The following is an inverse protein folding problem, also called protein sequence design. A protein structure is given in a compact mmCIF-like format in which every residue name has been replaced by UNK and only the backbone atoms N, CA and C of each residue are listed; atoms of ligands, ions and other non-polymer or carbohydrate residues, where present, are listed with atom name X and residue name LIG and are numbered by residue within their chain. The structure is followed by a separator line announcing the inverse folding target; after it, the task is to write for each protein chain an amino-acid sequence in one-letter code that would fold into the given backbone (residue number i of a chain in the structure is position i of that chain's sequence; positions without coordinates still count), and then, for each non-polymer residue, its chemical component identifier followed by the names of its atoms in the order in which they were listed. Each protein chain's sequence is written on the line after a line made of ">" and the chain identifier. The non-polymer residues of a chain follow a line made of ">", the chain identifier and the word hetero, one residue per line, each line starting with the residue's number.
data_IF_429624531990
#
_entry.id   IF_429624531990
#
_cell.length_a   1.000
_cell.length_b   1.000
_cell.length_c   1.000
_cell.angle_alpha   90.00
_cell.angle_beta   90.00
_cell.angle_gamma   90.00
#
_symmetry.space_group_name_H-M   'P 1'
#
loop_
_entity.id
_entity.type
_entity.pdbx_description
1 polymer ?
#
# COMPACT_ATOMS: atom_id res chain seq x y z
N UNK A 1 -59.21 -82.13 22.66
CA UNK A 1 -57.78 -82.79 22.81
C UNK A 1 -56.77 -81.60 22.37
N UNK A 2 -56.21 -81.25 23.56
CA UNK A 2 -55.59 -79.64 23.88
C UNK A 2 -54.01 -80.37 23.69
N UNK A 3 -53.59 -79.57 23.20
CA UNK A 3 -51.68 -79.81 23.09
C UNK A 3 -50.84 -78.85 23.36
N UNK A 4 -50.66 -78.79 24.22
CA UNK A 4 -49.55 -77.81 24.70
C UNK A 4 -48.19 -77.47 23.80
N UNK A 5 -47.71 -76.70 23.76
CA UNK A 5 -46.95 -76.20 23.27
C UNK A 5 -45.98 -75.48 24.09
N UNK A 6 -45.03 -75.43 24.59
CA UNK A 6 -44.18 -74.82 25.55
C UNK A 6 -42.99 -74.31 24.53
N UNK A 7 -43.26 -73.46 25.24
CA UNK A 7 -42.04 -72.01 24.81
C UNK A 7 -41.02 -71.93 24.88
N UNK A 8 -40.07 -72.18 24.27
CA UNK A 8 -38.28 -71.74 25.02
C UNK A 8 -37.67 -70.79 24.83
N UNK A 9 -37.69 -69.89 26.05
CA UNK A 9 -37.13 -68.42 25.80
C UNK A 9 -35.34 -68.66 25.62
N UNK A 10 -35.14 -67.96 24.76
CA UNK A 10 -33.43 -68.40 24.13
C UNK A 10 -32.53 -66.69 24.89
N UNK A 11 -32.83 -66.58 25.71
CA UNK A 11 -32.16 -65.14 26.22
C UNK A 11 -30.42 -65.26 25.20
N UNK A 12 -30.29 -64.35 24.11
CA UNK A 12 -29.07 -63.85 23.64
C UNK A 12 -28.85 -62.69 24.12
N UNK A 13 -27.57 -62.68 24.44
CA UNK A 13 -26.93 -61.66 24.71
C UNK A 13 -26.17 -61.30 23.43
N UNK A 14 -26.64 -59.82 22.95
CA UNK A 14 -26.41 -58.75 22.35
C UNK A 14 -24.52 -57.88 22.73
N UNK A 15 -23.71 -58.81 22.57
CA UNK A 15 -23.07 -57.69 22.86
C UNK A 15 -22.51 -56.37 21.79
N UNK A 16 -22.67 -55.29 22.39
CA UNK A 16 -22.67 -53.58 21.81
C UNK A 16 -20.99 -53.70 21.36
N UNK A 17 -20.58 -54.08 20.21
CA UNK A 17 -19.33 -53.75 19.70
C UNK A 17 -19.11 -52.08 19.32
N UNK A 18 -18.63 -51.10 20.59
CA UNK A 18 -18.72 -49.94 20.18
C UNK A 18 -17.28 -49.69 19.71
N UNK A 19 -17.55 -49.79 18.26
CA UNK A 19 -16.17 -49.43 16.87
C UNK A 19 -16.27 -48.20 17.13
N UNK A 20 -14.91 -47.72 17.68
CA UNK A 20 -14.19 -46.24 17.72
C UNK A 20 -14.56 -46.14 16.23
N UNK A 21 -15.10 -44.95 15.97
CA UNK A 21 -14.94 -43.95 14.14
C UNK A 21 -13.13 -44.06 14.43
N UNK A 22 -12.56 -43.97 13.31
CA UNK A 22 -11.64 -43.22 13.24
C UNK A 22 -11.88 -41.78 13.37
N UNK A 23 -11.26 -41.19 14.46
CA UNK A 23 -11.29 -39.42 14.27
C UNK A 23 -10.56 -39.23 12.77
N UNK A 24 -11.55 -38.82 11.44
CA UNK A 24 -10.70 -38.17 10.76
C UNK A 24 -10.14 -36.74 10.96
N UNK A 25 -8.42 -36.79 11.51
CA UNK A 25 -8.51 -35.36 11.68
C UNK A 25 -8.37 -35.12 10.57
N UNK A 26 -8.92 -33.40 10.78
CA UNK A 26 -8.79 -32.85 9.97
C UNK A 26 -7.43 -31.99 9.01
N UNK A 27 -7.18 -32.58 8.20
CA UNK A 27 -5.80 -32.00 7.63
C UNK A 27 -5.91 -30.87 7.26
N UNK A 28 -5.60 -29.71 8.17
CA UNK A 28 -5.44 -28.47 8.42
C UNK A 28 -4.65 -28.31 7.05
N UNK A 29 -4.91 -27.96 6.29
CA UNK A 29 -4.01 -27.13 4.90
C UNK A 29 -3.04 -25.99 5.22
N UNK A 30 -2.12 -26.55 5.95
CA UNK A 30 -1.62 -25.04 6.49
C UNK A 30 -1.51 -24.60 5.01
N UNK A 31 -1.91 -23.06 5.62
CA UNK A 31 -2.04 -22.14 4.52
C UNK A 31 -0.86 -21.32 4.29
N UNK A 32 -0.50 -21.70 3.08
CA UNK A 32 1.26 -21.18 3.04
C UNK A 32 1.07 -19.48 3.06
N UNK A 33 2.04 -19.04 4.20
CA UNK A 33 1.94 -17.78 5.03
C UNK A 33 2.27 -16.81 3.16
N UNK A 34 1.14 -16.19 3.29
CA UNK A 34 1.20 -15.10 2.22
C UNK A 34 2.47 -14.01 2.16
N UNK A 35 3.46 -13.55 1.58
CA UNK A 35 4.60 -12.75 1.24
C UNK A 35 4.11 -11.40 0.91
N UNK A 36 4.66 -10.45 1.52
CA UNK A 36 4.75 -8.88 0.77
C UNK A 36 5.93 -8.43 0.98
N UNK A 37 5.99 -7.75 -0.29
CA UNK A 37 7.01 -6.25 -0.33
C UNK A 37 6.84 -5.01 0.10
N UNK A 38 7.28 -4.41 0.84
CA UNK A 38 6.81 -2.82 1.58
C UNK A 38 8.22 -2.09 1.37
N UNK A 39 8.16 -0.93 -0.32
CA UNK A 39 9.34 -0.32 -0.09
C UNK A 39 8.96 1.18 0.67
N UNK A 40 10.92 1.45 1.50
CA UNK A 40 10.56 2.39 2.18
C UNK A 40 9.79 2.22 3.26
N UNK A 41 10.01 1.22 4.23
CA UNK A 41 9.40 0.45 5.08
C UNK A 41 10.13 1.35 6.46
N UNK A 42 11.19 1.49 6.55
CA UNK A 42 11.81 2.33 7.63
C UNK A 42 10.98 3.37 8.60
N UNK A 43 10.18 3.88 8.48
CA UNK A 43 9.43 4.85 8.91
C UNK A 43 7.95 5.48 8.44
N UNK A 44 7.11 6.07 9.43
CA UNK A 44 5.65 6.81 9.00
C UNK A 44 4.70 5.69 8.29
N UNK A 45 4.30 6.12 7.05
CA UNK A 45 2.97 4.97 6.42
C UNK A 45 3.87 3.79 6.34
N UNK A 46 5.37 3.35 5.15
CA UNK A 46 5.78 2.47 5.01
C UNK A 46 5.96 1.49 6.51
N UNK A 47 6.63 2.12 7.62
CA UNK A 47 6.64 1.50 8.63
C UNK A 47 5.24 0.82 9.48
N UNK A 48 4.20 1.64 9.76
CA UNK A 48 3.36 1.23 10.09
C UNK A 48 2.42 -0.17 9.17
N UNK A 49 2.47 0.36 8.13
CA UNK A 49 1.81 -0.58 7.19
C UNK A 49 2.70 -2.05 7.18
N UNK A 50 4.38 -2.26 7.35
CA UNK A 50 4.95 -3.11 7.87
C UNK A 50 4.68 -3.94 8.91
N UNK A 51 4.00 -3.40 10.25
CA UNK A 51 3.82 -3.53 11.71
C UNK A 51 2.38 -4.30 11.19
N UNK A 52 1.33 -3.68 10.80
CA UNK A 52 0.10 -4.08 10.52
C UNK A 52 -0.33 -5.43 9.67
N UNK A 53 0.40 -5.42 8.48
CA UNK A 53 0.57 -6.82 7.86
C UNK A 53 1.41 -8.00 8.51
N UNK A 54 2.46 -7.44 9.19
CA UNK A 54 3.54 -8.44 9.97
C UNK A 54 2.61 -9.03 11.36
N UNK A 55 1.89 -8.00 12.01
CA UNK A 55 0.48 -8.54 12.97
C UNK A 55 -0.52 -9.53 12.36
N UNK A 56 -0.80 -8.94 11.33
CA UNK A 56 -2.00 -10.47 10.65
C UNK A 56 -1.58 -11.21 10.44
N UNK A 57 -0.17 -11.94 10.02
CA UNK A 57 0.51 -12.97 10.21
C UNK A 57 0.69 -13.09 8.72
N UNK A 58 1.05 -12.05 7.90
CA UNK A 58 1.86 -12.18 6.52
C UNK A 58 3.51 -11.58 6.77
N UNK A 59 4.00 -12.31 6.03
CA UNK A 59 5.65 -12.28 5.90
C UNK A 59 5.70 -10.73 5.08
N UNK A 60 6.57 -10.36 5.90
CA UNK A 60 7.07 -8.85 4.99
C UNK A 60 8.49 -8.57 4.45
N UNK A 61 9.11 -8.41 3.28
CA UNK A 61 9.67 -7.92 3.08
C UNK A 61 10.32 -6.62 3.09
N UNK A 62 10.73 -6.24 4.36
CA UNK A 62 10.44 -4.80 4.52
C UNK A 62 12.15 -3.93 3.97
N UNK A 63 11.73 -3.35 2.93
CA UNK A 63 12.48 -2.35 1.77
C UNK A 63 12.80 -1.61 2.90
N UNK A 64 14.58 -1.17 2.53
CA UNK A 64 14.93 0.17 3.69
C UNK A 64 16.97 0.06 2.99
N UNK A 65 16.94 1.61 3.21
CA UNK A 65 18.51 1.79 2.67
C UNK A 65 19.53 1.70 3.85
N UNK A 66 19.39 1.86 4.69
CA UNK A 66 20.39 2.24 6.01
C UNK A 66 20.49 0.93 6.79
N UNK A 67 21.60 0.64 7.32
CA UNK A 67 21.73 -0.63 7.72
C UNK A 67 21.43 -0.55 9.26
N UNK A 68 21.07 0.41 9.57
CA UNK A 68 20.55 1.06 11.36
C UNK A 68 19.07 0.63 11.11
N UNK A 69 18.85 0.97 9.88
CA UNK A 69 17.12 0.53 9.82
C UNK A 69 16.84 -0.96 9.50
N UNK A 70 17.68 -1.37 8.61
CA UNK A 70 17.04 -2.91 8.46
C UNK A 70 17.78 -3.54 9.81
N UNK A 71 18.41 -3.26 10.62
CA UNK A 71 18.80 -4.25 12.05
C UNK A 71 17.33 -3.81 12.78
N UNK A 72 16.75 -2.73 12.68
CA UNK A 72 15.49 -2.16 13.52
C UNK A 72 14.48 -3.21 12.80
N UNK A 73 14.27 -3.53 11.96
CA UNK A 73 12.85 -3.92 10.71
C UNK A 73 13.16 -5.74 11.10
N UNK A 74 14.41 -6.45 11.55
CA UNK A 74 14.87 -7.34 11.74
C UNK A 74 14.30 -8.40 12.50
N UNK A 75 13.64 -7.03 14.16
CA UNK A 75 13.58 -7.41 15.36
C UNK A 75 11.72 -7.73 15.33
N UNK A 76 11.24 -7.59 14.50
CA UNK A 76 10.24 -7.27 14.37
C UNK A 76 9.52 -9.27 14.05
N UNK A 77 9.17 -9.69 14.04
CA UNK A 77 8.24 -11.08 14.12
C UNK A 77 7.62 -10.55 12.60
N UNK A 78 7.54 -11.90 11.94
CA UNK A 78 7.56 -12.08 10.52
C UNK A 78 7.72 -10.68 9.68
N UNK A 79 8.85 -10.32 10.17
CA UNK A 79 9.45 -9.50 8.82
C UNK A 79 11.41 -9.40 8.60
N UNK A 80 11.65 -9.82 7.67
CA UNK A 80 13.32 -9.66 6.65
C UNK A 80 13.16 -8.40 6.38
N UNK A 81 14.02 -7.54 7.07
CA UNK A 81 14.57 -6.48 5.89
C UNK A 81 15.47 -6.81 4.71
N UNK A 82 15.16 -5.78 3.60
CA UNK A 82 15.66 -6.26 2.16
C UNK A 82 16.61 -4.59 2.18
N UNK A 83 17.77 -4.90 1.67
CA UNK A 83 18.79 -3.89 1.18
C UNK A 83 17.65 -3.38 -0.09
N UNK A 84 17.12 -1.91 -0.05
CA UNK A 84 16.18 -1.69 -1.52
C UNK A 84 16.42 0.04 -1.05
N UNK A 85 16.61 0.96 -2.40
CA UNK A 85 16.86 1.93 -2.68
C UNK A 85 16.04 1.89 -4.23
N UNK A 86 15.00 1.88 -4.74
CA UNK A 86 13.86 2.04 -5.68
C UNK A 86 14.62 2.43 -6.80
N UNK A 87 16.05 3.33 -6.48
CA UNK A 87 16.66 4.35 -7.62
C UNK A 87 17.79 3.69 -8.11
N UNK A 88 17.77 2.11 -7.33
CA UNK A 88 19.48 1.48 -7.43
C UNK A 88 18.93 0.11 -8.21
N UNK A 89 18.99 -0.15 -9.47
CA UNK A 89 18.78 -1.43 -10.45
C UNK A 89 19.28 -2.25 -9.41
N UNK A 90 20.81 -2.40 -9.08
CA UNK A 90 21.51 -3.32 -8.31
C UNK A 90 20.66 -3.94 -7.13
N UNK A 91 20.36 -2.96 -6.36
CA UNK A 91 19.42 -2.86 -4.80
C UNK A 91 18.56 -3.80 -5.29
N UNK A 92 17.72 -3.62 -6.79
CA UNK A 92 16.47 -3.90 -7.01
C UNK A 92 16.91 -5.51 -7.26
N UNK A 93 17.88 -5.73 -8.05
CA UNK A 93 17.77 -6.90 -9.12
C UNK A 93 18.43 -7.79 -7.44
N UNK A 94 19.00 -7.24 -6.56
CA UNK A 94 19.42 -8.13 -5.76
C UNK A 94 18.57 -8.41 -4.88
N UNK A 95 17.27 -7.45 -4.55
CA UNK A 95 15.96 -8.01 -4.35
C UNK A 95 15.26 -9.24 -4.70
N UNK A 96 14.94 -9.19 -5.75
CA UNK A 96 14.21 -10.11 -6.73
C UNK A 96 15.17 -11.09 -6.55
N UNK A 97 16.09 -11.11 -6.58
CA UNK A 97 16.96 -12.60 -6.49
C UNK A 97 16.78 -13.13 -4.76
N UNK A 98 16.95 -12.11 -3.65
CA UNK A 98 16.96 -12.76 -2.35
C UNK A 98 15.56 -13.52 -2.09
N UNK A 99 14.59 -12.80 -2.62
CA UNK A 99 12.75 -13.42 -2.79
C UNK A 99 12.56 -14.51 -3.70
N UNK A 100 13.09 -14.24 -4.47
CA UNK A 100 13.00 -15.59 -5.45
C UNK A 100 13.48 -17.08 -4.62
N UNK A 101 15.08 -16.69 -4.06
CA UNK A 101 15.38 -17.90 -3.39
C UNK A 101 14.84 -18.01 -2.60
N UNK A 102 13.65 -17.20 -1.92
CA UNK A 102 13.26 -17.84 -0.55
C UNK A 102 12.20 -18.41 -1.00
N UNK A 103 11.95 -18.87 -2.16
CA UNK A 103 10.78 -19.62 -2.36
C UNK A 103 9.26 -19.60 -2.02
N UNK A 104 9.20 -18.37 -1.01
CA UNK A 104 7.83 -18.11 -0.83
C UNK A 104 6.97 -17.86 -1.13
N UNK A 105 6.59 -17.27 -2.63
CA UNK A 105 6.31 -16.53 -3.43
C UNK A 105 6.50 -14.58 -3.43
N UNK A 106 5.50 -14.69 -4.25
CA UNK A 106 5.04 -12.38 -4.01
C UNK A 106 4.00 -12.60 -3.96
N UNK A 107 3.33 -12.34 -3.07
CA UNK A 107 1.22 -11.60 -3.13
C UNK A 107 1.55 -10.87 -3.22
N UNK A 108 1.85 -10.00 -2.64
CA UNK A 108 1.97 -8.30 -2.60
C UNK A 108 2.85 -7.40 -2.70
N UNK A 109 2.81 -5.94 -3.32
CA UNK A 109 3.92 -5.12 -3.35
C UNK A 109 3.39 -4.17 -2.88
N UNK A 110 4.05 -3.04 -1.87
CA UNK A 110 3.44 -1.77 -1.46
C UNK A 110 4.55 -0.65 -1.60
N UNK A 111 4.70 -0.14 -3.00
CA UNK A 111 5.18 1.01 -3.45
C UNK A 111 4.91 2.02 -2.46
N UNK A 112 5.43 2.09 -1.31
CA UNK A 112 5.56 3.13 -0.26
C UNK A 112 6.47 4.45 -0.58
N UNK A 113 7.94 4.32 -0.85
CA UNK A 113 8.85 4.36 -0.82
C UNK A 113 8.61 6.04 -1.86
N UNK A 114 8.70 7.32 -1.13
CA UNK A 114 8.43 8.21 -1.88
C UNK A 114 9.32 9.97 -0.98
N UNK A 115 9.56 10.23 -1.60
CA UNK A 115 10.06 11.65 -1.64
C UNK A 115 9.21 12.99 -2.00
N UNK A 116 9.77 14.58 -1.50
CA UNK A 116 8.76 15.73 -1.22
C UNK A 116 9.62 16.55 -1.55
N UNK A 117 9.47 17.85 -2.28
CA UNK A 117 10.04 19.33 -2.26
C UNK A 117 8.86 19.82 -2.77
N UNK A 118 9.18 21.14 -1.89
CA UNK A 118 8.42 21.92 -1.45
C UNK A 118 8.62 23.54 -2.27
N UNK A 119 8.43 24.03 -3.23
CA UNK A 119 9.03 25.49 -3.43
C UNK A 119 8.43 26.01 -4.60
N UNK A 120 8.48 27.41 -4.90
CA UNK A 120 7.83 28.06 -5.98
C UNK A 120 8.26 27.23 -7.22
N UNK A 121 7.08 26.95 -8.04
CA UNK A 121 7.36 26.05 -9.49
C UNK A 121 8.64 26.50 -10.20
N UNK A 122 8.52 27.99 -10.55
CA UNK A 122 9.44 28.86 -11.79
C UNK A 122 10.89 28.94 -10.31
N UNK A 123 11.10 28.51 -9.77
CA UNK A 123 12.26 28.37 -8.72
C UNK A 123 12.56 27.48 -8.78
N UNK A 124 12.29 26.22 -8.57
CA UNK A 124 12.92 24.54 -8.38
C UNK A 124 13.44 24.33 -9.59
N UNK A 125 15.00 24.30 -8.93
CA UNK A 125 15.46 23.40 -9.76
C UNK A 125 15.22 22.01 -10.57
N UNK A 126 15.74 21.75 -11.44
CA UNK A 126 15.24 20.56 -12.49
C UNK A 126 15.86 19.43 -11.87
N UNK A 127 16.90 19.63 -10.79
CA UNK A 127 17.44 18.36 -10.33
C UNK A 127 16.44 18.24 -9.02
N UNK A 128 15.85 18.94 -8.53
CA UNK A 128 14.91 18.66 -7.71
C UNK A 128 13.33 18.05 -7.84
N UNK A 129 13.29 18.37 -9.26
CA UNK A 129 12.27 17.53 -10.11
C UNK A 129 12.53 16.23 -10.20
N UNK A 130 13.52 16.25 -11.19
CA UNK A 130 14.14 15.09 -11.16
C UNK A 130 14.25 14.05 -10.08
N UNK A 131 14.67 14.13 -9.12
CA UNK A 131 14.90 13.73 -7.72
C UNK A 131 13.42 12.88 -7.02
N UNK A 132 12.27 14.04 -7.24
CA UNK A 132 11.06 13.91 -6.91
C UNK A 132 10.23 12.63 -7.99
N UNK A 133 10.71 12.81 -9.05
CA UNK A 133 10.19 11.89 -10.40
C UNK A 133 10.93 10.08 -10.01
N UNK A 134 12.05 10.65 -9.81
CA UNK A 134 13.30 9.35 -9.79
C UNK A 134 12.51 7.79 -8.67
N UNK A 135 12.23 8.87 -6.90
CA UNK A 135 11.83 7.92 -6.74
C UNK A 135 10.32 7.73 -6.69
N UNK A 136 9.43 8.78 -7.01
CA UNK A 136 7.76 8.60 -6.47
C UNK A 136 7.69 8.07 -7.88
N UNK A 137 7.71 8.22 -8.82
CA UNK A 137 6.95 7.54 -10.53
C UNK A 137 8.39 7.03 -11.18
N UNK A 138 9.38 6.47 -11.33
CA UNK A 138 10.42 5.41 -11.83
C UNK A 138 10.77 4.82 -10.84
N UNK A 139 10.55 4.58 -9.37
CA UNK A 139 10.50 3.87 -8.49
C UNK A 139 9.32 2.57 -8.62
N UNK A 140 8.26 3.19 -8.54
CA UNK A 140 7.16 1.99 -8.30
C UNK A 140 7.44 1.62 -9.99
N UNK A 141 7.09 2.03 -10.98
CA UNK A 141 7.51 1.23 -12.37
C UNK A 141 8.72 0.91 -12.07
N UNK A 142 9.90 0.71 -11.78
CA UNK A 142 11.37 -0.34 -11.52
C UNK A 142 11.11 -1.54 -10.85
N UNK A 143 10.28 -1.22 -9.45
CA UNK A 143 10.00 -2.47 -8.81
C UNK A 143 8.59 -3.11 -9.36
N UNK A 144 7.79 -2.95 -10.27
CA UNK A 144 6.44 -3.92 -10.64
C UNK A 144 6.81 -4.50 -11.80
N UNK A 145 8.05 -3.70 -12.61
CA UNK A 145 8.55 -4.02 -13.69
C UNK A 145 9.48 -5.48 -13.13
N UNK A 146 10.40 -5.32 -12.46
CA UNK A 146 11.26 -6.22 -12.19
C UNK A 146 10.89 -7.31 -11.36
N UNK A 147 9.64 -7.18 -10.70
CA UNK A 147 8.94 -8.45 -9.66
C UNK A 147 7.45 -8.63 -10.34
N UNK A 148 7.46 -8.18 -11.32
CA UNK A 148 5.98 -8.94 -12.01
C UNK A 148 5.75 -10.33 -12.30
N UNK A 149 6.99 -11.03 -12.78
CA UNK A 149 7.01 -12.31 -12.83
C UNK A 149 6.75 -13.25 -11.79
N UNK A 150 6.75 -12.74 -10.23
CA UNK A 150 6.50 -13.70 -9.29
C UNK A 150 5.06 -13.15 -8.92
N UNK A 151 4.66 -11.81 -9.28
CA UNK A 151 3.44 -11.65 -8.61
C UNK A 151 2.46 -12.29 -9.77
N UNK A 152 2.62 -12.19 -10.61
CA UNK A 152 2.01 -13.12 -11.29
C UNK A 152 2.35 -14.37 -11.44
N UNK A 153 3.36 -15.03 -10.99
CA UNK A 153 3.16 -16.51 -10.57
C UNK A 153 2.65 -16.72 -9.31
N UNK A 154 1.74 -15.89 -8.34
CA UNK A 154 1.48 -16.02 -7.02
C UNK A 154 -0.17 -15.30 -7.52
N UNK A 155 -0.47 -14.83 -8.45
CA UNK A 155 -1.87 -14.18 -8.84
C UNK A 155 -2.06 -13.00 -7.76
N UNK A 156 -1.10 -11.99 -7.80
CA UNK A 156 -0.66 -11.52 -6.87
C UNK A 156 -1.65 -9.94 -6.67
N UNK A 157 -1.01 -8.96 -5.69
CA UNK A 157 -1.60 -7.96 -5.80
C UNK A 157 -0.54 -6.30 -5.73
N UNK A 158 -0.46 -5.39 -7.04
CA UNK A 158 0.71 -4.50 -6.32
C UNK A 158 -0.47 -2.97 -5.77
N UNK A 159 0.05 -2.57 -4.93
CA UNK A 159 -0.43 -1.00 -4.47
C UNK A 159 0.02 0.01 -4.38
N UNK A 160 0.23 0.73 -4.94
CA UNK A 160 0.97 2.43 -4.68
C UNK A 160 0.52 3.49 -4.19
N UNK A 161 1.56 3.54 -3.16
CA UNK A 161 0.90 4.70 -2.18
C UNK A 161 1.18 6.33 -3.08
N UNK A 162 -0.08 6.75 -3.35
CA UNK A 162 -0.83 7.89 -3.87
C UNK A 162 -0.97 9.13 -2.70
N UNK A 163 -1.51 10.14 -3.29
CA UNK A 163 -1.65 11.26 -1.99
C UNK A 163 -2.87 11.54 -2.57
N UNK A 164 -3.88 12.65 -1.70
CA UNK A 164 -4.70 13.76 -2.37
C UNK A 164 -3.84 14.47 -3.29
N UNK A 165 -2.86 14.74 -2.99
CA UNK A 165 -1.98 15.55 -4.02
C UNK A 165 -1.89 15.22 -5.34
N UNK A 166 -2.54 13.46 -5.60
CA UNK A 166 -3.13 13.58 -7.04
C UNK A 166 -3.83 14.31 -8.16
N UNK A 167 -5.27 14.28 -6.80
CA UNK A 167 -5.61 15.38 -6.88
C UNK A 167 -5.78 17.13 -7.23
N UNK A 168 -4.96 17.42 -6.12
CA UNK A 168 -5.54 19.19 -5.83
C UNK A 168 -3.33 18.96 -5.72
N UNK A 169 -3.45 20.51 -5.87
CA UNK A 169 -2.10 21.24 -6.11
C UNK A 169 -2.46 22.57 -5.63
N UNK A 170 -1.15 22.91 -5.25
CA UNK A 170 -1.59 24.29 -3.94
C UNK A 170 0.08 25.05 -4.89
N UNK A 171 -0.23 25.76 -4.29
CA UNK A 171 1.12 27.00 -4.44
C UNK A 171 2.81 26.24 -3.01
N UNK A 172 3.61 25.94 -4.45
CA UNK A 172 4.80 25.45 -3.84
C UNK A 172 4.80 23.71 -3.25
N UNK A 173 3.88 23.20 -3.50
CA UNK A 173 3.55 21.86 -4.10
C UNK A 173 3.88 20.95 -5.30
N UNK A 174 4.21 22.27 -6.18
CA UNK A 174 3.84 21.48 -7.93
C UNK A 174 4.81 20.46 -7.71
N UNK A 175 6.01 20.32 -7.79
CA UNK A 175 6.62 19.31 -8.06
C UNK A 175 6.26 17.87 -7.31
N UNK A 176 5.65 18.13 -5.86
CA UNK A 176 5.27 16.45 -5.58
C UNK A 176 3.70 16.11 -6.36
N UNK A 177 3.06 16.96 -6.19
CA UNK A 177 1.89 17.03 -6.97
C UNK A 177 1.60 16.63 -8.43
N UNK A 178 2.95 17.22 -9.25
CA UNK A 178 2.98 16.19 -10.29
C UNK A 178 3.53 15.03 -10.42
N UNK A 179 4.30 14.54 -9.28
CA UNK A 179 4.77 13.23 -9.41
C UNK A 179 3.62 12.45 -8.99
N UNK A 180 2.62 12.61 -8.11
CA UNK A 180 1.87 12.16 -7.73
C UNK A 180 0.23 12.46 -8.65
N UNK A 181 0.26 12.83 -9.42
CA UNK A 181 -0.43 12.70 -10.61
C UNK A 181 -0.24 11.74 -11.58
N UNK A 182 0.99 11.78 -11.88
CA UNK A 182 1.78 10.44 -12.62
C UNK A 182 1.62 9.06 -12.21
N UNK A 183 1.26 9.38 -10.72
CA UNK A 183 1.14 7.73 -10.10
C UNK A 183 -0.07 7.40 -10.60
N UNK A 184 -1.26 8.26 -9.98
CA UNK A 184 -2.53 7.89 -10.79
C UNK A 184 -2.72 7.65 -12.14
N UNK A 185 -2.06 8.03 -13.17
CA UNK A 185 -2.17 7.37 -14.86
C UNK A 185 -1.46 6.12 -14.96
N UNK A 186 -0.05 6.18 -13.89
CA UNK A 186 0.26 5.15 -14.08
C UNK A 186 -0.50 4.00 -13.52
N UNK A 187 -1.12 4.02 -12.60
CA UNK A 187 -1.68 2.70 -11.53
C UNK A 187 -2.94 2.13 -12.67
N UNK A 188 -3.95 3.42 -13.34
CA UNK A 188 -5.05 3.42 -14.01
C UNK A 188 -4.45 2.59 -15.24
N UNK A 189 -3.64 2.83 -15.73
CA UNK A 189 -2.58 2.17 -16.93
C UNK A 189 -2.22 0.53 -16.67
N UNK A 190 -1.43 0.27 -15.58
CA UNK A 190 -0.91 -0.74 -14.92
C UNK A 190 -2.18 -1.51 -14.97
N UNK A 191 -3.32 -0.81 -14.12
CA UNK A 191 -4.48 -2.24 -13.80
C UNK A 191 -5.03 -2.87 -14.98
N UNK A 192 -5.14 -1.91 -16.11
CA UNK A 192 -5.43 -2.73 -17.49
C UNK A 192 -4.55 -3.31 -17.76
N UNK A 193 -3.79 -3.37 -18.03
CA UNK A 193 -2.57 -4.32 -18.67
C UNK A 193 -2.09 -5.77 -17.63
N UNK A 194 -2.38 -5.18 -16.47
CA UNK A 194 -2.29 -6.73 -15.56
C UNK A 194 -3.45 -7.17 -15.38
N UNK A 195 -4.83 -7.27 -16.18
CA UNK A 195 -5.75 -7.27 -15.47
C UNK A 195 -5.82 -9.14 -16.08
N UNK A 196 -5.09 -9.48 -17.35
CA UNK A 196 -5.73 -10.33 -18.31
C UNK A 196 -4.53 -11.53 -17.58
N UNK A 197 -3.07 -10.71 -16.48
CA UNK A 197 -2.51 -11.73 -15.65
C UNK A 197 -3.09 -11.78 -14.05
N UNK A 198 -4.26 -11.58 -13.99
CA UNK A 198 -4.71 -11.85 -12.74
C UNK A 198 -4.40 -11.32 -11.84
N UNK A 199 -3.20 -10.11 -11.84
CA UNK A 199 -2.85 -9.41 -10.73
C UNK A 199 -3.33 -7.71 -10.75
N UNK A 200 -3.98 -7.85 -9.54
CA UNK A 200 -4.90 -6.75 -9.22
C UNK A 200 -3.99 -5.27 -8.74
N UNK A 201 -4.59 -4.33 -9.39
CA UNK A 201 -3.88 -3.25 -9.21
C UNK A 201 -4.15 -2.13 -8.01
N UNK A 202 -4.11 -1.39 -7.36
CA UNK A 202 -4.55 -0.40 -6.65
C UNK A 202 -3.51 1.16 -5.99
N UNK A 203 -4.63 2.11 -6.12
CA UNK A 203 -3.75 3.17 -5.25
C UNK A 203 -4.16 3.59 -4.03
N UNK A 204 -3.65 3.55 -3.23
CA UNK A 204 -4.07 4.23 -1.93
C UNK A 204 -3.24 5.77 -1.57
N UNK A 205 -4.39 7.00 -1.71
CA UNK A 205 -4.48 8.09 -1.60
C UNK A 205 -4.57 9.26 -0.22
N UNK A 206 -2.97 9.15 0.89
CA UNK A 206 -3.58 9.54 1.94
C UNK A 206 -3.77 10.70 1.96
N UNK A 207 -4.25 11.19 2.81
CA UNK A 207 -4.10 12.79 3.60
C UNK A 207 -3.01 13.39 4.21
N UNK A 208 -3.00 14.24 5.22
CA UNK A 208 -2.23 14.56 6.30
C UNK A 208 -1.69 13.96 7.38
N UNK A 209 -1.21 12.58 6.96
CA UNK A 209 -1.03 11.43 8.33
C UNK A 209 0.32 11.92 8.94
N UNK A 210 0.76 11.71 9.99
CA UNK A 210 2.24 11.45 10.66
C UNK A 210 3.16 10.85 9.49
N UNK A 211 4.02 11.07 9.63
CA UNK A 211 5.19 10.70 8.91
C UNK A 211 6.06 11.57 8.72
N UNK A 212 7.45 11.34 7.93
CA UNK A 212 8.92 11.69 8.37
C UNK A 212 9.05 12.61 7.01
N UNK A 213 7.94 12.55 6.12
CA UNK A 213 8.28 13.01 4.85
C UNK A 213 8.87 14.90 4.66
N UNK A 214 8.01 15.53 5.32
CA UNK A 214 8.62 16.82 5.67
C UNK A 214 9.71 17.12 6.64
N UNK A 215 10.19 16.33 7.80
CA UNK A 215 11.92 16.35 8.30
C UNK A 215 12.53 16.38 7.23
N UNK A 216 12.35 15.25 6.10
CA UNK A 216 13.65 14.83 5.02
C UNK A 216 13.21 16.00 3.95
N UNK A 217 11.95 16.81 3.51
CA UNK A 217 12.05 18.04 2.93
C UNK A 217 13.26 19.01 3.44
N UNK A 218 13.34 19.31 4.67
CA UNK A 218 13.89 20.28 5.40
C UNK A 218 15.34 19.98 5.50
N UNK A 219 15.60 18.38 5.69
CA UNK A 219 17.02 17.61 5.51
C UNK A 219 17.98 18.21 3.90
N UNK A 220 16.71 18.03 2.84
CA UNK A 220 17.06 17.84 1.59
C UNK A 220 17.44 19.75 1.11
N UNK A 221 16.72 20.26 1.48
CA UNK A 221 16.92 21.59 1.43
C UNK A 221 17.73 22.66 1.57
N UNK A 222 18.69 22.06 3.26
CA UNK A 222 19.75 22.53 3.47
C UNK A 222 20.70 21.63 2.93
N UNK A 223 20.99 20.82 2.07
CA UNK A 223 21.66 19.83 0.83
C UNK A 223 22.20 18.51 2.10
N UNK A 224 21.88 18.43 3.57
CA UNK A 224 21.97 17.66 3.65
C UNK A 224 20.78 16.19 3.67
N UNK A 225 21.20 15.01 4.28
CA UNK A 225 20.60 13.58 4.29
C UNK A 225 19.85 13.62 5.81
N UNK A 226 18.67 12.47 6.12
CA UNK A 226 18.33 12.47 7.23
C UNK A 226 19.20 11.64 8.12
N UNK A 227 20.18 11.47 9.26
CA UNK A 227 20.77 11.44 10.13
C UNK A 227 22.30 11.49 9.24
N UNK A 228 22.20 12.41 9.07
CA UNK A 228 23.86 13.17 8.61
C UNK A 228 23.85 14.43 10.16
N UNK A 229 25.14 13.61 10.74
CA UNK A 229 25.65 14.39 11.91
C UNK A 229 26.45 15.53 11.81
N UNK A 230 26.50 16.23 10.79
CA UNK A 230 26.84 17.67 10.75
C UNK A 230 26.11 18.17 11.64
N UNK A 231 26.69 19.47 11.84
CA UNK A 231 26.39 20.65 12.91
C UNK A 231 25.24 21.43 11.82
N UNK A 232 24.07 21.37 12.52
CA UNK A 232 22.95 22.47 12.04
C UNK A 232 23.13 23.68 12.94
N UNK A 233 22.49 24.71 12.26
CA UNK A 233 22.60 26.11 12.81
C UNK A 233 21.72 26.13 13.77
N UNK A 234 21.29 26.77 14.31
CA UNK A 234 20.56 27.22 15.11
C UNK A 234 19.13 27.30 14.58
N UNK A 235 18.91 27.91 13.18
CA UNK A 235 17.80 28.30 12.80
C UNK A 235 17.02 26.96 11.88
N UNK A 236 18.19 26.25 11.76
CA UNK A 236 18.03 24.54 11.03
C UNK A 236 17.28 23.78 11.51
N UNK A 237 18.03 23.46 13.19
CA UNK A 237 17.42 22.93 14.48
C UNK A 237 16.14 23.66 14.66
N UNK A 238 15.77 24.91 14.78
CA UNK A 238 14.28 25.31 14.93
C UNK A 238 13.23 25.05 14.19
N UNK A 239 14.10 25.20 12.93
CA UNK A 239 12.78 24.99 11.73
C UNK A 239 12.73 23.37 12.03
N UNK A 240 13.18 22.21 12.08
CA UNK A 240 13.12 21.02 12.59
C UNK A 240 12.42 20.78 13.67
N UNK A 241 12.93 21.05 14.55
CA UNK A 241 11.62 21.15 15.37
C UNK A 241 10.03 21.77 15.62
N UNK A 242 10.45 22.71 14.78
CA UNK A 242 8.72 23.08 14.67
C UNK A 242 8.26 21.86 13.43
N UNK A 243 8.77 21.73 12.51
CA UNK A 243 7.93 20.30 11.65
C UNK A 243 7.83 19.54 12.46
N UNK A 244 8.45 18.70 13.31
CA UNK A 244 8.67 17.38 14.83
C UNK A 244 7.33 17.92 15.33
N UNK A 245 7.12 19.15 15.79
CA UNK A 245 6.01 19.06 16.81
C UNK A 245 4.80 19.25 15.76
N UNK A 246 4.40 19.86 14.76
CA UNK A 246 3.52 20.02 13.44
C UNK A 246 2.91 18.68 13.67
N UNK A 247 4.28 17.43 13.55
CA UNK A 247 3.73 16.17 12.43
C UNK A 247 3.55 15.50 13.60
N UNK A 248 3.71 15.69 15.42
CA UNK A 248 3.60 15.06 15.97
C UNK A 248 2.17 15.47 16.33
N UNK A 249 1.42 16.21 15.98
CA UNK A 249 -0.19 16.53 16.19
C UNK A 249 -1.10 15.51 14.81
N UNK A 250 -0.40 15.37 14.15
CA UNK A 250 -1.28 14.66 12.87
C UNK A 250 -1.53 13.44 13.16
N UNK A 251 -2.34 12.90 12.89
CA UNK A 251 -2.98 11.44 13.35
C UNK A 251 -2.17 10.49 12.93
N UNK A 252 -2.11 9.21 13.20
CA UNK A 252 -1.07 8.35 12.69
C UNK A 252 -1.81 7.74 11.72
N UNK A 253 -0.90 7.21 10.83
CA UNK A 253 -1.53 6.32 9.43
C UNK A 253 -1.71 5.19 9.69
N UNK A 254 -2.83 4.77 10.61
CA UNK A 254 -3.49 3.26 10.54
C UNK A 254 -4.24 3.05 10.01
N UNK A 255 -5.29 3.60 9.96
CA UNK A 255 -6.07 3.99 8.05
C UNK A 255 -5.83 3.57 7.48
N UNK A 256 -4.70 4.28 6.67
CA UNK A 256 -4.22 3.91 5.68
C UNK A 256 -3.08 2.49 5.59
N UNK A 257 -2.71 1.83 6.52
CA UNK A 257 -2.30 0.37 6.88
C UNK A 257 -3.10 -0.01 6.90
N UNK A 258 -4.73 0.10 7.33
CA UNK A 258 -5.74 -0.94 7.13
C UNK A 258 -6.59 -0.82 5.52
N UNK A 259 -6.27 0.55 5.02
CA UNK A 259 -6.58 0.53 3.49
C UNK A 259 -5.79 -0.47 2.24
N UNK A 260 -4.32 -0.74 2.78
CA UNK A 260 -3.03 -1.26 2.11
C UNK A 260 -3.41 -2.57 2.71
N UNK A 261 -3.84 -3.25 4.07
CA UNK A 261 -4.16 -4.57 4.24
C UNK A 261 -5.46 -4.80 3.05
N UNK A 262 -6.61 -3.95 3.45
CA UNK A 262 -7.91 -4.37 2.46
C UNK A 262 -7.46 -4.41 0.57
N UNK A 263 -6.68 -3.36 0.11
CA UNK A 263 -6.25 -3.74 -1.37
C UNK A 263 -5.16 -5.12 -1.52
N UNK A 264 -4.74 -6.00 -0.50
CA UNK A 264 -3.73 -6.72 -0.84
C UNK A 264 -5.01 -7.84 -0.59
N UNK A 265 -5.56 -8.07 0.19
CA UNK A 265 -6.02 -9.30 0.47
C UNK A 265 -7.75 -9.28 0.85
N UNK A 266 -8.60 -8.26 0.62
CA UNK A 266 -10.09 -8.54 0.43
C UNK A 266 -10.16 -9.11 -0.44
N UNK A 267 -11.23 -9.90 -0.30
CA UNK A 267 -12.25 -10.53 -1.29
C UNK A 267 -13.18 -9.69 -2.49
N UNK A 268 -13.11 -8.37 -2.57
CA UNK A 268 -13.02 -7.13 -3.60
C UNK A 268 -12.63 -5.89 -3.33
N UNK A 269 -11.11 -5.99 -3.47
CA UNK A 269 -10.14 -4.93 -3.48
C UNK A 269 -10.68 -3.56 -4.47
N UNK A 270 -10.76 -2.42 -3.87
CA UNK A 270 -11.10 -1.10 -4.93
C UNK A 270 -9.68 -0.95 -5.30
N UNK A 271 -10.13 -0.41 -7.10
CA UNK A 271 -8.69 0.01 -7.41
C UNK A 271 -8.75 1.34 -7.04
N UNK A 272 -8.81 2.00 -6.10
CA UNK A 272 -8.79 3.29 -5.61
C UNK A 272 -9.25 3.60 -4.14
N UNK A 273 -8.39 4.09 -3.00
CA UNK A 273 -8.49 4.26 -1.75
C UNK A 273 -8.40 5.95 -1.35
N UNK A 274 -9.16 6.89 -1.13
CA UNK A 274 -9.29 7.40 -1.14
C UNK A 274 -8.93 7.79 0.72
N UNK A 275 -7.76 8.38 1.53
CA UNK A 275 -7.44 7.51 2.83
C UNK A 275 -6.99 8.92 3.31
N UNK A 276 -8.65 9.99 4.23
CA UNK A 276 -8.14 11.45 4.82
C UNK A 276 -7.84 11.33 5.67
N UNK A 277 -7.67 11.80 6.92
CA UNK A 277 -7.55 12.20 8.13
C UNK A 277 -8.62 12.65 8.65
N UNK A 278 -10.12 13.74 8.23
CA UNK A 278 -10.51 14.53 8.75
C UNK A 278 -11.47 14.82 7.30
N UNK A 279 -12.48 14.85 7.44
CA UNK A 279 -13.82 15.78 6.61
C UNK A 279 -13.38 17.13 5.68
N UNK A 280 -12.50 17.28 6.32
CA UNK A 280 -11.71 19.01 5.78
C UNK A 280 -11.08 18.58 4.19
N UNK A 281 -10.44 17.87 4.34
CA UNK A 281 -9.54 16.95 3.43
C UNK A 281 -10.09 15.91 2.46
N UNK A 282 -10.90 15.81 2.72
CA UNK A 282 -12.17 14.58 2.07
C UNK A 282 -12.69 15.15 1.01
N UNK A 283 -12.85 16.60 1.17
CA UNK A 283 -14.14 17.15 1.05
C UNK A 283 -13.06 18.11 -0.11
N UNK A 284 -12.62 18.55 0.31
CA UNK A 284 -11.58 19.33 -0.53
C UNK A 284 -10.96 19.08 -1.74
N UNK A 285 -10.62 17.57 -1.81
CA UNK A 285 -10.10 16.69 -2.72
C UNK A 285 -11.23 16.21 -3.49
N UNK A 286 -12.11 15.87 -3.22
CA UNK A 286 -13.58 15.99 -3.98
C UNK A 286 -14.42 16.67 -4.47
N UNK A 287 -14.00 18.25 -3.97
CA UNK A 287 -14.18 19.16 -4.41
C UNK A 287 -13.72 19.79 -5.37
N UNK A 288 -12.22 19.72 -5.63
CA UNK A 288 -11.12 19.96 -6.62
C UNK A 288 -11.18 18.68 -8.09
N UNK A 289 -11.79 18.08 -7.66
CA UNK A 289 -11.79 17.09 -8.80
C UNK A 289 -13.10 17.43 -9.47
N UNK A 290 -14.32 17.94 -9.14
CA UNK A 290 -15.60 18.40 -9.48
C UNK A 290 -15.28 19.64 -10.34
N UNK A 291 -14.39 20.50 -9.93
CA UNK A 291 -14.09 21.61 -10.24
C UNK A 291 -13.63 21.60 -11.20
N UNK A 292 -12.65 21.00 -12.03
CA UNK A 292 -11.85 19.98 -13.04
C UNK A 292 -12.94 19.95 -13.92
N UNK A 293 -13.65 18.74 -13.49
CA UNK A 293 -15.38 18.09 -14.32
C UNK A 293 -15.49 19.33 -14.39
N UNK A 294 -16.40 20.56 -14.21
CA UNK A 294 -17.32 21.42 -14.19
C UNK A 294 -16.04 22.50 -15.12
N UNK A 295 -14.81 22.64 -15.16
CA UNK A 295 -14.18 23.43 -15.93
C UNK A 295 -13.77 23.11 -17.46
N UNK A 296 -13.29 21.39 -17.33
CA UNK A 296 -13.16 20.73 -18.90
C UNK A 296 -14.54 20.41 -19.41
N UNK A 297 -15.85 20.74 -19.24
CA UNK A 297 -17.46 20.83 -19.36
C UNK A 297 -17.84 22.46 -20.19
N UNK A 298 -16.83 23.35 -19.54
CA UNK A 298 -17.14 25.19 -19.73
C UNK A 298 -16.71 25.58 -21.00
N UNK A 299 -17.78 26.15 -21.89
CA UNK A 299 -17.03 26.91 -22.87
C UNK A 299 -16.47 26.10 -24.27
N UNK A 300 -16.95 24.04 -24.68
CA UNK A 300 -16.64 23.73 -25.37
C UNK A 300 -17.63 23.06 -26.18
N UNK A 301 -17.41 22.48 -27.62
CA UNK A 301 -18.60 22.15 -28.58
C UNK A 301 -19.34 20.92 -28.37
N UNK A 302 -19.08 20.51 -27.54
CA UNK A 302 -19.62 19.07 -26.72
C UNK A 302 -20.15 19.24 -24.86
N UNK A 303 -20.18 20.20 -24.65
CA UNK A 303 -20.41 20.70 -23.26
C UNK A 303 -21.89 19.84 -22.42
N UNK A 304 -22.29 19.56 -21.57
CA UNK A 304 -23.39 18.89 -20.75
C UNK A 304 -24.16 19.58 -20.00
N UNK A 305 -25.30 19.65 -20.11
CA UNK A 305 -26.25 20.05 -18.94
C UNK A 305 -25.83 19.85 -17.41
N UNK A 306 -26.09 20.75 -16.53
CA UNK A 306 -25.92 20.55 -15.17
C UNK A 306 -26.56 19.36 -15.14
N UNK A 307 -28.04 19.22 -15.07
CA UNK A 307 -28.33 17.90 -14.73
C UNK A 307 -28.30 16.33 -15.79
N UNK A 308 -27.28 16.52 -16.97
CA UNK A 308 -26.89 15.61 -17.68
C UNK A 308 -25.17 15.02 -17.24
N UNK A 309 -24.61 16.06 -16.67
CA UNK A 309 -23.63 15.83 -15.64
C UNK A 309 -24.27 14.89 -14.26
N UNK A 310 -24.96 15.11 -13.44
CA UNK A 310 -25.61 14.59 -12.56
C UNK A 310 -25.68 13.43 -12.62
N UNK A 311 -26.69 13.04 -13.78
CA UNK A 311 -26.86 11.76 -14.41
C UNK A 311 -25.67 11.05 -14.67
N UNK A 312 -24.91 11.42 -15.21
CA UNK A 312 -23.21 10.58 -15.73
C UNK A 312 -22.99 10.15 -14.15
N UNK A 313 -22.83 11.28 -13.22
CA UNK A 313 -22.30 10.73 -11.89
C UNK A 313 -23.15 9.83 -11.35
N UNK A 314 -24.26 10.05 -11.10
CA UNK A 314 -25.61 8.67 -10.85
C UNK A 314 -25.03 7.41 -11.43
N UNK A 315 -25.06 7.20 -12.73
CA UNK A 315 -24.56 6.19 -13.47
C UNK A 315 -23.39 5.79 -12.99
N UNK A 316 -22.40 6.64 -12.79
CA UNK A 316 -20.96 6.22 -12.30
C UNK A 316 -20.77 5.92 -10.87
N UNK A 317 -21.65 6.29 -10.11
CA UNK A 317 -21.71 5.68 -8.56
C UNK A 317 -22.95 4.10 -8.93
N UNK A 318 -23.66 3.88 -9.74
CA UNK A 318 -24.31 2.92 -9.81
C UNK A 318 -23.54 1.61 -10.12
N UNK A 319 -22.28 2.07 -10.68
CA UNK A 319 -21.74 0.74 -11.94
C UNK A 319 -20.08 0.48 -10.44
N UNK A 320 -19.89 1.23 -9.42
CA UNK A 320 -19.12 0.91 -8.44
C UNK A 320 -19.28 -0.38 -7.75
#
# INVERSE_FOLDING_TARGET
>A
MQKQFRALIVIGFFACWLGAAPSVASIQKDEVQKTVLVTGASSGIGRKITEVLAENGYFVYAGARKAEDLAELNQMDNVESVRLDVTVQEDIDAAVARITEAGRGLHGIVNNAGVAVFSPMNETPEEDIDFVFDVNVYGPYRINKAFAPLLVASSGRTTTIGSISGFISGARSGTYSMSKFAVEAYTDALAEEMAESGVHVSVIEPGGYKSKIREKVVMHMIGKTPGDTGELTADEKSRLEQIRERNAKLKEPDEVAEAVLHALFAEKPKPRYMVAPNQEEAEITIRTALTRVAQLNADQPYSYSLEALKKMLEEVVANQ
#
